data_IF_839786822992
#
_entry.id   IF_839786822992
#
_cell.length_a   1.000
_cell.length_b   1.000
_cell.length_c   1.000
_cell.angle_alpha   90.00
_cell.angle_beta   90.00
_cell.angle_gamma   90.00
#
_symmetry.space_group_name_H-M   'P 1'
#
loop_
_entity.id
_entity.type
_entity.pdbx_description
1 polymer ?
#
# COMPACT_ATOMS: atom_id res chain seq x y z
N UNK A 1 -9.86 0.70 -38.88
CA UNK A 1 -9.80 -0.96 -37.98
C UNK A 1 -8.98 -0.86 -37.21
N UNK A 2 -9.97 -0.32 -35.88
CA UNK A 2 -9.13 -0.56 -34.66
C UNK A 2 -10.20 -1.37 -33.45
N UNK A 3 -10.93 -2.35 -33.33
CA UNK A 3 -11.95 -2.85 -32.70
C UNK A 3 -11.75 -3.91 -31.51
N UNK A 4 -10.02 -4.96 -32.13
CA UNK A 4 -9.78 -5.91 -31.82
C UNK A 4 -8.61 -6.10 -30.82
N UNK A 5 -7.86 -4.65 -30.33
CA UNK A 5 -6.92 -4.64 -29.15
C UNK A 5 -7.18 -4.45 -27.48
N UNK A 6 -8.66 -4.27 -27.83
CA UNK A 6 -8.77 -3.62 -26.26
C UNK A 6 -9.21 -5.26 -25.29
N UNK A 7 -9.71 -5.99 -25.99
CA UNK A 7 -9.89 -7.87 -25.20
C UNK A 7 -8.40 -8.06 -25.04
N UNK A 8 -7.40 -8.05 -25.96
CA UNK A 8 -6.02 -8.32 -25.60
C UNK A 8 -5.31 -7.84 -24.20
N UNK A 9 -5.28 -6.17 -24.04
CA UNK A 9 -5.20 -5.49 -23.00
C UNK A 9 -5.49 -6.01 -21.52
N UNK A 10 -7.08 -6.16 -21.14
CA UNK A 10 -7.51 -6.53 -19.77
C UNK A 10 -6.62 -8.07 -19.49
N UNK A 11 -6.44 -8.92 -19.96
CA UNK A 11 -5.44 -9.91 -19.15
C UNK A 11 -3.82 -9.90 -18.80
N UNK A 12 -3.71 -8.57 -19.62
CA UNK A 12 -2.22 -8.26 -19.40
C UNK A 12 -2.34 -7.31 -18.19
N UNK A 13 -3.45 -6.42 -18.09
CA UNK A 13 -3.23 -5.40 -16.90
C UNK A 13 -4.25 -6.42 -15.24
N UNK A 14 -4.58 -7.22 -15.36
CA UNK A 14 -5.02 -8.23 -14.74
C UNK A 14 -3.78 -9.07 -13.96
N UNK A 15 -3.02 -9.69 -14.59
CA UNK A 15 -1.78 -9.99 -14.65
C UNK A 15 -0.60 -9.24 -13.88
N UNK A 16 -0.40 -7.71 -14.09
CA UNK A 16 0.37 -7.18 -13.57
C UNK A 16 -0.44 -6.79 -11.92
N UNK A 17 -1.85 -6.42 -11.66
CA UNK A 17 -2.30 -6.37 -10.60
C UNK A 17 -2.05 -7.36 -9.24
N UNK A 18 -2.25 -8.25 -10.08
CA UNK A 18 -1.82 -9.85 -9.49
C UNK A 18 -0.17 -9.93 -8.57
N UNK A 19 0.93 -9.56 -9.56
CA UNK A 19 2.19 -9.20 -9.15
C UNK A 19 2.34 -8.36 -8.22
N UNK A 20 1.45 -7.47 -8.47
CA UNK A 20 1.81 -6.51 -7.31
C UNK A 20 1.11 -6.20 -6.35
N UNK A 21 0.15 -7.64 -6.02
CA UNK A 21 -0.45 -7.56 -5.01
C UNK A 21 0.17 -8.78 -3.79
N UNK A 22 1.03 -9.22 -4.76
CA UNK A 22 2.08 -10.56 -4.02
C UNK A 22 3.06 -10.45 -2.76
N UNK A 23 2.71 -9.65 -1.85
CA UNK A 23 3.64 -9.58 -0.80
C UNK A 23 2.84 -9.77 0.82
N UNK A 24 2.62 -10.81 1.30
CA UNK A 24 2.38 -11.64 1.96
C UNK A 24 3.43 -12.01 2.92
N UNK A 25 4.02 -11.38 3.30
CA UNK A 25 5.38 -11.73 4.16
C UNK A 25 5.77 -10.37 5.12
N UNK A 26 5.01 -10.02 5.76
CA UNK A 26 5.81 -9.23 7.15
C UNK A 26 6.75 -10.31 8.09
N UNK A 27 7.86 -9.98 7.81
CA UNK A 27 8.62 -10.14 8.59
C UNK A 27 8.81 -10.05 10.15
N UNK A 28 7.45 -11.07 10.98
CA UNK A 28 7.23 -10.44 12.59
C UNK A 28 9.14 -10.22 13.33
N UNK A 29 8.62 -9.17 14.10
CA UNK A 29 9.88 -9.07 14.84
C UNK A 29 10.59 -8.22 14.60
N UNK A 30 10.70 -7.46 13.14
CA UNK A 30 11.50 -6.59 12.78
C UNK A 30 11.08 -5.52 13.05
N UNK A 31 12.13 -4.51 13.35
CA UNK A 31 11.76 -3.05 13.92
C UNK A 31 11.13 -2.27 12.71
N UNK A 32 9.51 -1.99 13.29
CA UNK A 32 8.63 -0.80 12.33
C UNK A 32 9.75 0.12 11.45
N UNK A 33 10.22 0.67 10.29
CA UNK A 33 10.85 1.39 9.69
C UNK A 33 10.05 3.24 10.00
N UNK A 34 11.08 4.16 10.59
CA UNK A 34 10.55 5.38 10.75
C UNK A 34 9.98 6.27 9.49
N UNK A 35 8.74 6.78 9.30
CA UNK A 35 8.47 7.22 8.29
C UNK A 35 6.89 7.97 9.14
N UNK A 36 7.44 9.45 8.48
CA UNK A 36 5.91 10.32 8.47
C UNK A 36 4.97 10.17 7.80
N UNK A 37 3.67 10.71 8.48
CA UNK A 37 2.97 10.56 7.46
C UNK A 37 1.59 11.79 8.48
N UNK A 38 0.63 12.00 6.86
CA UNK A 38 -0.26 13.28 7.54
C UNK A 38 -1.29 12.27 8.08
N UNK A 39 -1.98 12.75 9.18
CA UNK A 39 -3.20 12.47 9.52
C UNK A 39 -4.36 12.71 9.37
N UNK A 40 -5.50 12.32 9.67
CA UNK A 40 -6.60 12.86 9.25
C UNK A 40 -7.03 13.96 9.59
N UNK A 41 -6.49 14.59 10.82
CA UNK A 41 -6.93 15.77 11.67
C UNK A 41 -5.55 16.93 10.54
N UNK A 42 -4.83 16.60 9.84
CA UNK A 42 -4.09 17.26 8.83
C UNK A 42 -2.44 17.42 9.27
N UNK A 43 -2.34 17.22 10.53
CA UNK A 43 -0.84 17.41 11.30
C UNK A 43 -0.10 16.25 10.39
N UNK A 44 1.59 16.50 10.90
CA UNK A 44 2.40 15.18 10.53
C UNK A 44 2.53 14.81 11.49
N UNK A 45 2.54 13.37 11.79
CA UNK A 45 2.73 12.83 12.44
C UNK A 45 4.39 11.52 12.37
N UNK A 46 4.97 10.74 12.94
CA UNK A 46 6.06 10.31 13.01
C UNK A 46 5.48 8.90 13.59
N UNK A 47 6.22 7.46 13.02
CA UNK A 47 5.85 6.24 13.67
C UNK A 47 6.91 6.31 14.96
N UNK A 48 7.67 7.24 15.34
CA UNK A 48 8.58 7.43 16.73
C UNK A 48 7.62 8.39 18.00
N UNK A 49 6.42 8.46 17.41
CA UNK A 49 5.60 9.62 18.35
C UNK A 49 5.11 8.18 19.14
N UNK A 50 4.91 6.94 18.86
CA UNK A 50 4.13 5.57 19.35
C UNK A 50 5.18 4.66 20.10
N UNK A 51 6.07 5.11 20.24
CA UNK A 51 7.25 4.56 21.00
C UNK A 51 6.53 3.78 21.97
N UNK A 52 6.31 2.71 22.49
CA UNK A 52 5.81 2.17 23.58
C UNK A 52 4.63 2.04 23.65
N UNK A 53 4.00 2.59 22.71
CA UNK A 53 2.64 2.15 22.29
C UNK A 53 1.93 0.82 21.06
N UNK A 54 1.12 0.32 21.22
CA UNK A 54 0.50 0.00 20.00
C UNK A 54 0.26 0.98 19.33
N UNK A 55 0.77 0.71 17.88
CA UNK A 55 0.75 1.27 16.33
C UNK A 55 -0.03 0.52 15.80
N UNK A 56 -1.64 1.03 15.01
CA UNK A 56 -1.81 -0.08 13.79
C UNK A 56 -1.85 1.21 12.62
N UNK A 57 -1.46 0.54 11.92
CA UNK A 57 -1.40 1.73 10.33
C UNK A 57 -2.18 1.18 9.60
N UNK A 58 -2.83 1.89 8.64
CA UNK A 58 -4.03 1.73 7.48
C UNK A 58 -3.68 2.23 6.63
N UNK A 59 -3.43 1.12 5.46
CA UNK A 59 -2.99 1.85 4.09
C UNK A 59 -4.11 1.80 3.69
N UNK A 60 -4.61 3.30 2.83
CA UNK A 60 -6.12 3.15 2.15
C UNK A 60 -5.76 4.30 1.08
N UNK A 61 -6.75 4.50 -0.14
CA UNK A 61 -7.28 5.95 -0.49
C UNK A 61 -8.45 5.70 -0.66
N UNK A 62 -8.95 7.56 -1.32
CA UNK A 62 -10.01 7.61 -1.79
C UNK A 62 -10.88 7.45 -3.36
N UNK A 63 -9.98 6.65 -3.89
CA UNK A 63 -9.91 5.86 -5.11
C UNK A 63 -10.46 5.05 -5.44
#
# INVERSE_FOLDING_TARGET
MHRGYIWKLLPLLAICLCLAGCNRGGSTGNPVSEFRFRTTAGSIGSTADYLGKPLVVNFWADW
#
